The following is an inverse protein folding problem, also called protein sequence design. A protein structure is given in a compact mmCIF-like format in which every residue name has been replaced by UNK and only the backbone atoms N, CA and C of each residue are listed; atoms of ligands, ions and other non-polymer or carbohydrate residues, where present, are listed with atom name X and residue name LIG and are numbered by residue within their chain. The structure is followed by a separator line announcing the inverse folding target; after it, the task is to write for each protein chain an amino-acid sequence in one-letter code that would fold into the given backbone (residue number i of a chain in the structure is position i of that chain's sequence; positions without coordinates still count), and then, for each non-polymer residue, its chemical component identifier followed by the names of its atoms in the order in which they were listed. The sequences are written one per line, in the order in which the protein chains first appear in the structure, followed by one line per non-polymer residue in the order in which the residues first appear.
data_IF_930696852638
#
_entry.id   IF_930696852638
#
_cell.length_a   1.000
_cell.length_b   1.000
_cell.length_c   1.000
_cell.angle_alpha   90.00
_cell.angle_beta   90.00
_cell.angle_gamma   90.00
#
_symmetry.space_group_name_H-M   'P 1'
#
loop_
_entity.id
_entity.type
_entity.pdbx_description
1 polymer ?
#
# COMPACT_ATOMS: atom_id res chain seq x y z
N UNK A 1 9.48 -15.99 1.77
CA UNK A 1 8.30 -15.01 2.03
C UNK A 1 7.98 -14.75 0.75
N UNK A 2 6.29 -14.36 1.11
CA UNK A 2 5.47 -14.03 -0.09
C UNK A 2 5.14 -12.35 -0.03
N UNK A 3 5.12 -11.95 -1.38
CA UNK A 3 4.69 -10.68 -1.41
C UNK A 3 3.56 -10.68 -2.47
N UNK A 4 3.29 -9.13 -2.50
CA UNK A 4 2.08 -8.95 -3.00
C UNK A 4 2.33 -7.74 -4.15
N UNK A 5 1.50 -7.35 -5.53
CA UNK A 5 1.84 -6.40 -5.53
C UNK A 5 0.43 -5.26 -5.03
N UNK A 6 1.35 -4.12 -5.71
CA UNK A 6 0.30 -2.83 -5.50
C UNK A 6 -1.38 -3.47 -5.43
N UNK A 7 -1.72 -3.91 -6.93
CA UNK A 7 -3.08 -4.06 -6.98
C UNK A 7 -3.69 -5.16 -5.75
N UNK A 8 -2.55 -5.87 -5.96
CA UNK A 8 -3.30 -7.44 -4.70
C UNK A 8 -3.38 -6.49 -3.27
N UNK A 9 -2.54 -5.69 -3.05
CA UNK A 9 -2.76 -5.20 -1.60
C UNK A 9 -3.71 -4.00 -1.40
N UNK A 10 -4.46 -3.66 -2.91
CA UNK A 10 -5.19 -2.29 -2.72
C UNK A 10 -6.71 -3.16 -2.63
N UNK A 11 -6.58 -4.49 -2.98
CA UNK A 11 -7.63 -5.49 -2.63
C UNK A 11 -7.86 -5.94 -1.54
N UNK A 12 -6.90 -6.19 -1.00
CA UNK A 12 -6.83 -6.95 0.81
C UNK A 12 -7.12 -5.62 1.75
N UNK A 13 -6.65 -4.35 0.70
CA UNK A 13 -6.70 -3.45 1.98
C UNK A 13 -8.18 -2.64 1.83
N UNK A 14 -8.46 -2.99 0.80
CA UNK A 14 -10.17 -2.25 0.35
C UNK A 14 -10.12 -0.93 -0.34
N UNK A 15 -8.76 0.01 -0.53
CA UNK A 15 -8.13 0.88 -0.94
C UNK A 15 -7.81 1.00 -2.41
N UNK A 16 -7.23 2.38 -2.67
CA UNK A 16 -6.96 2.01 -4.42
C UNK A 16 -5.87 1.85 -4.69
N UNK A 17 -5.54 1.25 -5.67
CA UNK A 17 -4.67 0.53 -6.22
C UNK A 17 -3.43 2.25 -6.05
N UNK A 18 -3.78 3.28 -6.44
CA UNK A 18 -3.30 4.57 -6.78
C UNK A 18 -2.78 4.35 -5.28
N UNK A 19 -4.05 4.47 -4.18
CA UNK A 19 -2.95 5.02 -3.37
C UNK A 19 -2.07 4.13 -2.68
N UNK A 20 -2.10 2.76 -2.72
CA UNK A 20 -1.00 1.81 -2.16
C UNK A 20 0.25 2.30 -2.80
N UNK A 21 0.62 2.85 -3.90
CA UNK A 21 1.32 3.42 -4.40
C UNK A 21 2.26 4.53 -3.78
N UNK A 22 1.31 5.11 -3.05
CA UNK A 22 1.78 6.82 -2.39
C UNK A 22 2.11 5.88 -1.43
N UNK A 23 1.58 5.12 -0.67
CA UNK A 23 1.92 4.94 0.56
C UNK A 23 3.12 4.16 0.54
N UNK A 24 3.19 3.31 -0.64
CA UNK A 24 4.49 2.22 -0.88
C UNK A 24 5.93 3.68 -0.85
N UNK A 25 5.74 4.56 -1.81
CA UNK A 25 6.70 5.47 -1.94
C UNK A 25 6.73 6.52 -0.92
N UNK A 26 5.60 6.67 -0.15
CA UNK A 26 6.57 7.47 1.15
C UNK A 26 6.86 6.27 2.36
N UNK A 27 7.23 5.34 2.23
CA UNK A 27 7.86 4.90 2.62
C UNK A 27 6.77 3.82 4.11
N UNK A 28 5.59 4.00 4.22
CA UNK A 28 4.85 4.01 5.02
C UNK A 28 4.39 2.37 5.32
N UNK A 29 4.97 1.48 4.45
CA UNK A 29 4.48 0.19 4.61
C UNK A 29 5.31 -0.09 5.03
N UNK A 30 6.23 -1.22 5.85
CA UNK A 30 7.15 -2.29 6.44
C UNK A 30 7.75 -3.55 5.57
N UNK A 31 9.05 -2.82 5.06
CA UNK A 31 8.96 -4.09 4.01
C UNK A 31 8.93 -4.07 2.45
N UNK A 32 8.36 -2.72 2.32
CA UNK A 32 8.26 -2.61 0.79
C UNK A 32 9.30 -2.25 -0.38
N UNK A 33 9.50 -3.08 -1.09
CA UNK A 33 10.02 -2.18 -1.93
C UNK A 33 9.58 -2.23 -3.69
N UNK A 34 10.78 -1.82 -4.23
CA UNK A 34 10.46 -1.25 -5.65
C UNK A 34 11.05 -2.57 -6.72
N UNK A 35 10.53 -2.80 -7.39
CA UNK A 35 11.09 -3.99 -8.68
C UNK A 35 10.95 -3.17 -9.69
N UNK A 36 11.66 -2.82 -10.21
CA UNK A 36 11.17 -2.15 -11.51
C UNK A 36 10.31 -1.14 -11.29
N UNK A 37 8.87 -1.84 -11.97
CA UNK A 37 8.04 -0.50 -12.73
C UNK A 37 6.87 -1.21 -11.47
N UNK A 38 7.31 -2.09 -10.57
CA UNK A 38 6.22 -2.33 -9.51
C UNK A 38 6.66 -2.67 -8.54
N UNK A 39 5.52 -2.59 -7.01
CA UNK A 39 6.18 -2.26 -6.09
C UNK A 39 5.91 -3.97 -5.29
N UNK A 40 6.90 -4.34 -4.37
CA UNK A 40 6.89 -5.24 -3.85
C UNK A 40 6.55 -5.22 -2.36
N UNK A 41 5.13 -5.96 -1.78
CA UNK A 41 4.73 -5.82 -0.79
C UNK A 41 4.53 -7.01 -0.10
N UNK A 42 5.51 -6.76 1.43
CA UNK A 42 5.37 -8.63 2.43
C UNK A 42 3.80 -8.49 2.19
N UNK A 43 3.42 -9.86 1.58
CA UNK A 43 1.74 -10.35 2.08
C UNK A 43 1.59 -10.38 3.27
N UNK A 44 2.67 -10.08 4.47
CA UNK A 44 1.71 -10.20 5.79
C UNK A 44 1.95 -8.40 6.17
N UNK A 45 1.93 -7.90 5.78
CA UNK A 45 2.24 -6.17 5.79
C UNK A 45 0.52 -6.21 6.25
N UNK A 46 0.51 -5.12 7.24
CA UNK A 46 -0.94 -4.78 7.16
C UNK A 46 -1.30 -3.05 6.90
N UNK A 47 -2.19 -3.30 6.90
CA UNK A 47 -2.99 -1.94 5.70
C UNK A 47 -2.44 -0.87 7.02
N UNK A 48 -1.77 0.06 6.46
CA UNK A 48 -0.72 1.07 7.00
C UNK A 48 -1.75 2.57 7.73
N UNK A 49 -1.61 2.65 8.97
CA UNK A 49 -2.56 3.41 9.66
C UNK A 49 -2.07 5.14 9.49
N UNK A 50 -2.96 5.88 8.97
CA UNK A 50 -2.92 7.04 8.16
C UNK A 50 -3.42 8.12 9.18
N UNK A 51 -2.83 8.72 10.12
CA UNK A 51 -3.83 9.86 11.31
C UNK A 51 -4.09 10.37 10.45
N UNK A 52 -4.37 10.73 9.26
CA UNK A 52 -5.38 11.55 7.69
C UNK A 52 -6.22 10.80 7.58
N UNK A 53 -6.44 9.31 7.85
CA UNK A 53 -7.38 8.68 7.07
C UNK A 53 -8.77 9.23 6.74
N UNK A 54 -8.99 9.63 8.19
CA UNK A 54 -10.63 10.13 7.98
C UNK A 54 -11.14 11.44 6.97
N UNK A 55 -9.96 12.15 6.75
CA UNK A 55 -10.61 12.87 6.19
C UNK A 55 -9.88 12.76 4.45
N UNK A 56 -8.74 11.98 4.49
CA UNK A 56 -8.34 11.95 3.10
C UNK A 56 -9.16 10.54 2.36
N UNK A 57 -10.12 9.89 3.29
CA UNK A 57 -10.83 8.70 2.43
C UNK A 57 -11.86 9.62 1.80
N UNK A 58 -12.39 10.87 2.41
CA UNK A 58 -13.02 11.36 0.95
C UNK A 58 -12.67 11.64 -0.31
N UNK A 59 -11.24 11.85 -0.53
CA UNK A 59 -10.39 12.35 -1.92
C UNK A 59 -9.77 11.25 -2.68
N UNK A 60 -10.06 10.38 -1.83
CA UNK A 60 -9.50 8.53 -2.82
C UNK A 60 -10.79 8.05 -3.32
#
# INVERSE_FOLDING_TARGET
MKYMTASQAARKWNISQRRVQILCAEGRIKGVFKLGDAWAIPEDAEKPIDARTTRDSKND
#
